data_IF_405448681246
#
_entry.id   IF_405448681246
#
_cell.length_a   1.000
_cell.length_b   1.000
_cell.length_c   1.000
_cell.angle_alpha   90.00
_cell.angle_beta   90.00
_cell.angle_gamma   90.00
#
_symmetry.space_group_name_H-M   'P 1'
#
loop_
_entity.id
_entity.type
_entity.pdbx_description
1 polymer ?
#
# COMPACT_ATOMS: atom_id res chain seq x y z
N UNK A 1 2.04 21.50 5.89
CA UNK A 1 3.00 20.66 6.16
C UNK A 1 2.60 19.22 5.81
N UNK A 2 3.35 19.19 4.46
CA UNK A 2 3.02 17.61 3.69
C UNK A 2 2.73 16.30 4.47
N UNK A 3 1.69 16.05 4.35
CA UNK A 3 1.44 14.46 4.99
C UNK A 3 2.29 13.15 4.77
N UNK A 4 3.43 13.84 4.18
CA UNK A 4 4.40 12.55 3.36
C UNK A 4 5.84 12.43 3.74
N UNK A 5 5.85 12.66 5.27
CA UNK A 5 7.81 12.74 5.57
C UNK A 5 7.74 11.59 6.66
N UNK A 6 6.52 10.90 7.16
CA UNK A 6 7.17 9.68 7.34
C UNK A 6 7.77 8.74 7.13
N UNK A 7 8.28 8.06 8.15
CA UNK A 7 9.55 7.16 7.83
C UNK A 7 8.87 6.05 6.83
N UNK A 8 7.99 5.30 6.55
CA UNK A 8 7.92 4.70 6.27
C UNK A 8 6.89 5.06 4.65
N UNK A 9 7.00 6.63 4.13
CA UNK A 9 7.34 7.26 2.82
C UNK A 9 9.21 7.11 2.52
N UNK A 10 9.36 7.72 3.63
CA UNK A 10 10.69 8.27 3.41
C UNK A 10 11.83 6.95 2.39
N UNK A 11 11.81 5.74 3.42
CA UNK A 11 12.02 4.74 2.97
C UNK A 11 11.31 3.57 4.05
N UNK A 12 10.64 2.54 2.80
CA UNK A 12 9.24 1.49 3.07
C UNK A 12 10.36 0.34 3.14
N UNK A 13 11.58 0.14 2.99
CA UNK A 13 12.20 -1.08 4.16
C UNK A 13 13.03 -0.59 5.50
N UNK A 14 12.98 0.12 5.86
CA UNK A 14 12.99 0.20 7.13
C UNK A 14 12.48 -0.52 8.11
N UNK A 15 12.94 -2.04 8.71
CA UNK A 15 12.71 -2.86 9.82
C UNK A 15 12.44 -2.63 11.08
N UNK A 16 13.84 -1.48 11.55
CA UNK A 16 13.94 -1.13 12.73
C UNK A 16 14.06 0.16 13.01
N UNK A 17 13.60 1.07 13.94
CA UNK A 17 13.69 2.61 14.24
C UNK A 17 13.65 2.59 15.46
N UNK A 18 14.25 4.20 15.85
CA UNK A 18 13.70 4.64 17.16
C UNK A 18 12.80 5.97 17.18
N UNK A 19 12.26 5.98 17.86
CA UNK A 19 11.37 7.12 17.98
C UNK A 19 11.12 7.27 19.49
N UNK A 20 10.42 8.85 19.96
CA UNK A 20 10.40 9.18 21.28
C UNK A 20 8.24 8.53 21.21
N UNK A 21 7.88 8.37 22.25
CA UNK A 21 6.94 8.34 22.38
C UNK A 21 6.12 9.75 23.18
N UNK A 22 5.31 10.80 22.27
CA UNK A 22 4.66 11.86 22.46
C UNK A 22 2.98 12.05 22.93
N UNK A 23 2.64 10.52 23.64
CA UNK A 23 1.07 10.18 23.68
C UNK A 23 1.41 8.72 24.13
N UNK A 24 0.46 7.93 24.95
CA UNK A 24 0.15 7.09 25.55
C UNK A 24 -1.02 7.19 26.12
N UNK A 25 -2.16 6.32 25.41
CA UNK A 25 -3.31 6.35 26.67
C UNK A 25 -4.52 5.22 26.75
N UNK A 26 -4.96 4.36 27.17
CA UNK A 26 -5.48 3.25 28.13
C UNK A 26 -6.77 3.58 26.73
N UNK A 27 -6.93 2.31 26.13
CA UNK A 27 -8.25 2.36 24.77
C UNK A 27 -8.53 1.33 24.81
N UNK A 28 -9.85 0.98 24.20
CA UNK A 28 -10.65 -0.47 24.21
C UNK A 28 -9.97 -1.62 23.99
N UNK A 29 -9.04 -1.68 23.20
CA UNK A 29 -8.16 -2.06 22.63
C UNK A 29 -6.58 -2.24 22.92
N UNK A 30 -6.40 -2.23 24.33
CA UNK A 30 -5.31 -1.82 24.90
C UNK A 30 -4.46 -0.44 24.73
N UNK A 31 -3.39 -0.12 24.58
CA UNK A 31 -2.89 1.31 24.35
C UNK A 31 -2.44 2.10 23.31
N UNK A 32 -3.15 3.11 23.19
CA UNK A 32 -3.22 4.14 21.94
C UNK A 32 -1.85 4.59 21.78
N UNK A 33 -0.65 4.50 21.68
CA UNK A 33 0.73 5.38 21.41
C UNK A 33 0.74 5.85 20.06
N UNK A 34 1.20 7.09 20.29
CA UNK A 34 1.93 7.74 19.04
C UNK A 34 3.14 7.93 19.35
N UNK A 35 4.03 7.94 18.37
CA UNK A 35 5.41 8.51 18.25
C UNK A 35 5.79 9.49 17.48
N UNK A 36 6.81 10.17 17.53
CA UNK A 36 7.29 11.29 17.11
C UNK A 36 7.77 11.31 15.43
N UNK A 37 8.07 9.71 15.30
CA UNK A 37 8.29 9.08 13.71
C UNK A 37 8.26 7.88 14.04
N UNK A 38 7.85 7.15 12.88
CA UNK A 38 7.23 5.90 12.71
C UNK A 38 7.17 5.30 11.41
N UNK A 39 8.28 4.31 11.13
CA UNK A 39 8.36 3.08 9.85
C UNK A 39 6.15 2.27 9.68
N UNK A 40 5.90 2.37 11.16
CA UNK A 40 4.55 1.42 10.89
C UNK A 40 3.93 2.02 9.95
N UNK A 41 3.17 1.43 8.90
CA UNK A 41 2.39 1.98 8.09
C UNK A 41 0.86 1.53 8.20
N UNK A 42 -0.03 2.44 8.41
CA UNK A 42 -1.33 2.90 8.83
C UNK A 42 -2.32 2.08 7.76
N UNK A 43 -3.08 1.40 8.49
CA UNK A 43 -4.07 1.18 7.03
C UNK A 43 -4.77 2.37 6.52
N UNK A 44 -4.87 1.98 4.92
CA UNK A 44 -5.05 2.93 3.50
C UNK A 44 -4.69 2.43 2.84
N UNK A 45 -5.74 3.01 1.49
CA UNK A 45 -4.95 2.54 0.16
C UNK A 45 -5.50 1.63 -0.67
N UNK A 46 -6.20 0.55 0.49
CA UNK A 46 -6.30 -0.93 0.25
C UNK A 46 -5.40 -2.48 0.89
N UNK A 47 -4.57 -1.93 2.08
CA UNK A 47 -3.60 -2.24 2.13
C UNK A 47 -4.28 -1.91 3.83
N UNK A 48 -3.87 -3.77 4.44
CA UNK A 48 -4.05 -3.56 5.68
C UNK A 48 -2.98 -2.58 6.61
N UNK A 49 -2.66 -2.21 7.80
CA UNK A 49 -2.02 -1.79 8.84
C UNK A 49 -0.66 -3.04 8.87
N UNK A 50 0.49 -2.47 9.34
CA UNK A 50 2.06 -2.73 9.76
C UNK A 50 1.48 -3.44 11.14
N UNK A 51 2.21 -4.49 11.46
CA UNK A 51 2.56 -5.49 12.87
C UNK A 51 3.41 -5.59 12.87
N UNK A 52 4.00 -5.65 14.52
CA UNK A 52 5.54 -5.19 15.21
C UNK A 52 5.41 -5.23 16.24
N UNK A 53 6.96 -4.67 16.81
CA UNK A 53 6.24 -4.27 18.64
C UNK A 53 7.31 -3.39 18.62
N UNK A 54 6.73 -2.59 19.93
CA UNK A 54 7.62 -1.03 20.29
C UNK A 54 8.08 -1.80 21.80
N UNK A 55 9.53 -1.61 22.36
CA UNK A 55 10.30 -1.97 22.95
C UNK A 55 9.44 -3.63 23.11
N UNK A 56 9.23 -4.65 22.28
CA UNK A 56 8.87 -5.93 22.54
C UNK A 56 7.58 -5.77 22.82
N UNK A 57 6.80 -5.27 22.51
CA UNK A 57 5.65 -5.06 23.43
C UNK A 57 4.80 -5.06 21.83
N UNK A 58 3.54 -5.72 21.80
CA UNK A 58 2.97 -5.99 20.22
C UNK A 58 2.11 -5.03 20.12
N UNK A 59 2.67 -4.77 18.81
CA UNK A 59 1.57 -3.49 17.96
C UNK A 59 0.91 -4.15 16.86
N UNK A 60 -0.23 -3.99 17.23
CA UNK A 60 -1.40 -5.46 16.56
C UNK A 60 -2.25 -4.71 15.42
N UNK A 61 -2.75 -3.02 15.51
CA UNK A 61 -3.20 -1.80 14.39
C UNK A 61 -2.64 -0.71 14.59
N UNK A 62 -2.37 -0.44 13.36
CA UNK A 62 -1.85 1.23 13.14
C UNK A 62 -2.97 2.08 12.43
N UNK A 63 -3.63 2.73 12.72
CA UNK A 63 -4.46 4.09 12.22
C UNK A 63 -4.14 5.29 12.08
N UNK A 64 -4.07 5.74 10.84
CA UNK A 64 -4.21 7.53 10.91
C UNK A 64 -5.14 8.22 11.64
N UNK A 65 -4.93 8.75 12.18
CA UNK A 65 -6.04 9.97 12.83
C UNK A 65 -5.71 11.43 12.27
N UNK A 66 -6.67 12.04 13.06
CA UNK A 66 -6.67 13.79 12.88
C UNK A 66 -5.65 14.14 13.94
N UNK A 67 -4.99 13.27 14.47
CA UNK A 67 -3.61 14.11 15.74
C UNK A 67 -2.73 13.30 15.24
N UNK A 68 -2.67 12.14 14.38
CA UNK A 68 -1.77 11.60 13.84
C UNK A 68 -1.43 10.13 13.94
N UNK A 69 -0.67 9.23 13.53
CA UNK A 69 -0.43 7.61 13.66
C UNK A 69 -0.72 7.58 15.13
N UNK A 70 -1.49 6.46 15.28
CA UNK A 70 -1.65 5.57 16.35
C UNK A 70 -1.51 4.33 16.00
N UNK A 71 -0.79 3.57 17.17
CA UNK A 71 -0.40 2.59 17.17
C UNK A 71 -0.72 1.58 17.98
N UNK A 72 -1.81 0.74 18.33
CA UNK A 72 -2.69 -0.47 19.29
C UNK A 72 -1.74 -1.07 19.53
N UNK A 73 -1.33 -1.27 21.01
CA UNK A 73 -0.15 -2.11 21.66
C UNK A 73 -1.32 -2.65 22.84
N UNK A 74 -0.15 -3.80 23.52
CA UNK A 74 -0.24 -4.30 24.46
C UNK A 74 0.23 -3.91 25.30
N UNK A 75 0.93 -2.82 25.63
CA UNK A 75 1.54 -2.49 26.73
C UNK A 75 1.29 -0.92 26.69
N UNK A 76 1.26 -0.35 27.53
CA UNK A 76 1.76 1.54 28.05
C UNK A 76 3.59 1.62 28.20
N UNK A 77 3.47 2.90 27.88
CA UNK A 77 4.64 3.27 27.38
C UNK A 77 4.29 4.90 28.49
N UNK A 78 5.78 5.07 28.85
CA UNK A 78 5.79 6.61 29.47
C UNK A 78 6.11 7.74 28.40
N UNK A 79 5.31 8.59 28.45
CA UNK A 79 5.11 10.09 27.43
C UNK A 79 6.94 10.34 27.69
N UNK A 80 7.40 10.68 26.29
CA UNK A 80 8.75 11.18 26.57
C UNK A 80 10.34 9.69 26.36
N UNK A 81 9.70 9.05 26.35
CA UNK A 81 10.06 7.75 26.25
C UNK A 81 11.40 7.86 25.38
N UNK A 82 12.49 6.99 25.02
CA UNK A 82 13.08 6.52 23.62
C UNK A 82 12.58 5.20 23.87
N UNK A 83 12.07 4.49 22.53
CA UNK A 83 11.83 3.28 22.26
C UNK A 83 12.23 2.58 20.95
N UNK A 84 12.25 1.64 20.89
CA UNK A 84 12.19 1.12 19.42
C UNK A 84 11.26 -0.11 18.99
N UNK A 85 11.20 0.55 17.81
CA UNK A 85 10.25 0.04 17.06
C UNK A 85 10.81 -1.43 15.88
N UNK A 86 10.26 -2.25 15.78
CA UNK A 86 10.50 -3.44 14.78
C UNK A 86 8.88 -3.87 14.30
N UNK A 87 9.48 -3.69 12.76
CA UNK A 87 8.12 -4.21 12.15
C UNK A 87 8.40 -5.79 11.62
N UNK A 88 7.26 -6.46 11.98
CA UNK A 88 6.91 -7.72 10.99
C UNK A 88 7.42 -7.04 9.87
N UNK A 89 8.45 -7.86 9.34
CA UNK A 89 8.93 -7.36 8.27
C UNK A 89 8.56 -8.58 6.85
N UNK A 90 8.13 -9.97 7.04
CA UNK A 90 7.61 -10.63 6.77
C UNK A 90 5.99 -10.10 5.76
N UNK A 91 5.24 -9.60 6.66
CA UNK A 91 3.99 -8.90 6.72
C UNK A 91 4.24 -7.45 5.37
N UNK A 92 5.07 -7.03 6.01
CA UNK A 92 5.34 -5.56 5.40
C UNK A 92 5.81 -5.76 4.02
N UNK A 93 6.56 -6.89 3.38
CA UNK A 93 7.19 -7.18 2.45
C UNK A 93 6.35 -7.38 1.68
N UNK A 94 5.12 -8.59 2.04
CA UNK A 94 3.90 -9.39 1.35
C UNK A 94 2.84 -7.97 1.10
N UNK A 95 3.09 -7.32 1.98
CA UNK A 95 1.87 -6.44 1.78
C UNK A 95 2.16 -5.29 0.33
N UNK A 96 3.82 -5.00 -0.02
CA UNK A 96 4.41 -4.60 -0.59
C UNK A 96 4.48 -4.70 -2.47
N UNK A 97 4.79 -6.55 -1.91
CA UNK A 97 4.46 -7.59 -2.99
C UNK A 97 3.42 -6.84 -3.40
N UNK A 98 2.41 -7.57 -3.32
CA UNK A 98 1.02 -7.59 -3.03
C UNK A 98 -0.03 -6.36 -3.55
N UNK A 99 0.44 -4.86 -2.88
CA UNK A 99 -0.37 -3.88 -3.46
C UNK A 99 1.03 -3.49 -5.03
N UNK A 100 1.85 -3.61 -5.03
CA UNK A 100 2.53 -2.82 -6.83
C UNK A 100 2.10 -4.60 -7.54
N UNK A 101 1.71 -5.86 -7.24
CA UNK A 101 1.16 -6.49 -7.81
C UNK A 101 -0.13 -6.20 -8.54
N UNK A 102 -1.20 -5.29 -7.35
CA UNK A 102 -2.28 -5.22 -7.94
C UNK A 102 -2.08 -4.01 -9.12
N UNK A 103 -1.13 -2.44 -8.96
CA UNK A 103 -0.64 -1.97 -9.39
C UNK A 103 -0.59 -2.31 -10.97
N UNK A 104 -0.03 -3.63 -11.02
CA UNK A 104 0.74 -3.97 -12.21
C UNK A 104 -0.51 -4.46 -13.10
N UNK A 105 -0.97 -5.25 -12.32
CA UNK A 105 -2.68 -6.30 -12.66
C UNK A 105 -3.82 -4.95 -13.44
N UNK A 106 -3.70 -4.18 -12.40
CA UNK A 106 -4.90 -3.42 -13.06
C UNK A 106 -4.57 -1.96 -14.00
N UNK A 107 -3.33 -1.92 -13.98
CA UNK A 107 -2.69 -0.50 -15.37
C UNK A 107 -2.67 -1.48 -16.52
N UNK A 108 -2.25 -2.69 -16.40
CA UNK A 108 -2.50 -3.72 -17.83
C UNK A 108 -4.31 -3.75 -18.02
N UNK A 109 -4.52 -4.37 -17.12
CA UNK A 109 -6.25 -4.71 -17.50
C UNK A 109 -7.01 -2.99 -18.09
N UNK A 110 -6.70 -1.65 -17.46
CA UNK A 110 -6.83 -0.92 -17.95
C UNK A 110 -6.35 0.08 -19.09
N UNK A 111 -4.75 -0.50 -19.40
CA UNK A 111 -4.32 0.04 -20.39
C UNK A 111 -4.42 -0.72 -22.12
N UNK A 112 -5.28 -1.95 -21.90
CA UNK A 112 -5.58 -3.10 -23.01
C UNK A 112 -6.87 -2.77 -23.26
N UNK A 113 -8.05 -2.39 -22.28
CA UNK A 113 -9.40 -3.17 -22.22
C UNK A 113 -10.01 -1.69 -21.67
N UNK A 114 -9.54 -0.87 -21.38
CA UNK A 114 -9.94 0.85 -20.84
C UNK A 114 -11.06 0.42 -19.92
N UNK A 115 -10.83 -0.98 -18.72
CA UNK A 115 -11.69 -1.15 -17.65
C UNK A 115 -11.01 -0.68 -15.96
N UNK A 116 -11.80 0.20 -15.46
CA UNK A 116 -11.06 0.63 -14.26
C UNK A 116 -11.18 -0.41 -13.28
N UNK A 117 -10.16 -0.47 -12.22
CA UNK A 117 -10.47 -1.32 -10.87
C UNK A 117 -11.28 -0.55 -10.25
N UNK A 118 -12.30 -1.04 -9.69
CA UNK A 118 -13.38 -0.53 -8.59
C UNK A 118 -13.52 -0.78 -7.47
N UNK A 119 -12.91 -1.79 -7.28
CA UNK A 119 -12.38 -2.64 -5.99
C UNK A 119 -11.20 -3.03 -5.60
N UNK A 120 -10.71 -2.73 -4.70
CA UNK A 120 -9.61 -4.16 -4.19
C UNK A 120 -9.88 -4.12 -2.69
N UNK A 121 -9.10 -5.35 -1.97
CA UNK A 121 -9.31 -5.66 -1.14
C UNK A 121 -7.99 -6.70 -1.64
N UNK A 122 -7.20 -6.46 -0.04
CA UNK A 122 -6.41 -7.28 0.50
C UNK A 122 -6.67 -8.50 1.83
N UNK A 123 -6.53 -9.06 1.61
CA UNK A 123 -6.42 -10.40 2.67
C UNK A 123 -5.38 -11.27 3.13
N UNK A 124 -5.32 -12.13 4.16
CA UNK A 124 -3.65 -12.74 3.94
C UNK A 124 -3.21 -13.70 3.55
N UNK A 125 -4.50 -14.15 2.84
CA UNK A 125 -4.47 -15.02 1.82
C UNK A 125 -4.87 -14.81 0.70
N UNK A 126 -5.63 -14.09 0.25
CA UNK A 126 -6.24 -14.00 -1.30
C UNK A 126 -6.15 -12.32 -1.63
N UNK A 127 -5.57 -11.72 -2.76
CA UNK A 127 -5.78 -10.34 -3.51
C UNK A 127 -7.14 -10.76 -3.76
N UNK A 128 -8.56 -9.66 -3.94
CA UNK A 128 -9.17 -9.24 -4.85
C UNK A 128 -9.28 -8.24 -5.44
N UNK A 129 -9.62 -8.08 -6.86
CA UNK A 129 -9.75 -6.78 -7.53
C UNK A 129 -11.08 -7.08 -8.53
N UNK A 130 -11.58 -5.75 -8.67
CA UNK A 130 -12.79 -5.56 -8.86
C UNK A 130 -12.55 -4.38 -10.26
N UNK A 131 -13.02 -4.97 -11.37
CA UNK A 131 -13.23 -4.07 -12.77
C UNK A 131 -14.31 -3.90 -13.19
N UNK A 132 -14.55 -2.62 -13.74
CA UNK A 132 -15.69 -2.53 -14.30
C UNK A 132 -16.16 -3.06 -15.61
N UNK A 133 -15.77 -3.95 -16.29
CA UNK A 133 -15.85 -4.31 -17.64
C UNK A 133 -16.14 -6.27 -17.61
N UNK A 134 -16.38 -6.52 -18.07
CA UNK A 134 -16.36 -8.19 -17.95
C UNK A 134 -15.28 -8.56 -19.21
N UNK A 135 -14.84 -9.21 -18.74
CA UNK A 135 -13.02 -10.24 -19.09
C UNK A 135 -13.56 -11.53 -19.28
N UNK A 136 -13.00 -11.97 -20.52
CA UNK A 136 -13.10 -13.28 -20.78
C UNK A 136 -12.20 -14.44 -19.82
N UNK A 137 -12.22 -15.81 -20.06
CA UNK A 137 -10.51 -15.96 -19.52
C UNK A 137 -9.46 -16.06 -20.08
N UNK A 138 -9.62 -15.75 -21.57
CA UNK A 138 -8.57 -15.64 -22.38
C UNK A 138 -7.81 -14.52 -22.10
N UNK A 139 -8.50 -13.06 -21.61
CA UNK A 139 -8.24 -11.89 -21.31
C UNK A 139 -7.36 -11.89 -20.10
N UNK A 140 -8.35 -13.03 -19.03
CA UNK A 140 -7.35 -12.35 -17.81
C UNK A 140 -6.31 -13.47 -18.26
N UNK A 141 -6.01 -14.36 -18.57
CA UNK A 141 -4.64 -15.20 -18.93
C UNK A 141 -3.42 -14.56 -19.42
N UNK A 142 -4.21 -13.48 -20.44
CA UNK A 142 -3.27 -12.66 -21.28
C UNK A 142 -2.74 -11.66 -20.56
N UNK A 143 -3.21 -10.78 -19.18
CA UNK A 143 -3.09 -10.00 -18.48
C UNK A 143 -2.42 -10.44 -17.36
N UNK A 144 -2.52 -12.03 -16.46
CA UNK A 144 -1.63 -12.95 -15.94
C UNK A 144 -0.22 -12.91 -16.68
N UNK A 145 -0.21 -13.34 -18.17
CA UNK A 145 1.27 -13.40 -18.39
C UNK A 145 2.13 -11.60 -18.74
N UNK A 146 1.13 -11.04 -19.18
CA UNK A 146 1.78 -9.70 -19.42
C UNK A 146 2.09 -9.24 -17.99
N UNK A 147 1.51 -9.59 -16.85
CA UNK A 147 2.51 -9.22 -15.35
C UNK A 147 3.66 -10.01 -15.19
N UNK A 148 3.41 -11.32 -15.74
CA UNK A 148 4.66 -11.72 -15.14
C UNK A 148 6.15 -11.45 -16.32
N UNK A 149 5.96 -11.22 -17.86
CA UNK A 149 6.69 -10.32 -18.52
C UNK A 149 7.00 -8.96 -17.32
N UNK A 150 5.97 -8.34 -16.90
CA UNK A 150 6.62 -7.11 -16.55
C UNK A 150 7.60 -7.35 -15.30
N UNK A 151 7.78 -8.40 -14.70
CA UNK A 151 8.03 -8.85 -13.36
C UNK A 151 9.71 -9.51 -13.92
N UNK A 152 9.48 -10.28 -14.86
CA UNK A 152 10.83 -10.21 -15.33
C UNK A 152 11.52 -9.14 -16.00
N UNK A 153 10.56 -8.67 -16.60
CA UNK A 153 11.95 -7.23 -16.92
C UNK A 153 12.44 -6.52 -15.64
N UNK A 154 11.94 -6.88 -14.62
CA UNK A 154 12.78 -6.21 -13.18
C UNK A 154 12.92 -4.48 -13.21
N UNK A 155 11.45 -3.80 -13.61
CA UNK A 155 11.60 -2.18 -13.36
C UNK A 155 11.59 -1.44 -12.47
N UNK A 156 11.89 -0.42 -12.16
CA UNK A 156 11.67 0.24 -11.09
C UNK A 156 10.77 1.04 -11.28
N UNK A 157 10.08 1.20 -9.68
CA UNK A 157 9.18 1.47 -9.58
C UNK A 157 8.86 3.17 -8.62
N UNK A 158 8.96 3.98 -9.60
CA UNK A 158 9.05 5.32 -9.57
C UNK A 158 8.23 5.79 -8.11
N UNK A 159 8.59 6.38 -7.28
CA UNK A 159 7.72 7.64 -6.49
C UNK A 159 7.80 8.50 -6.58
N UNK A 160 6.70 9.61 -6.53
CA UNK A 160 6.84 10.52 -7.20
C UNK A 160 5.59 12.14 -5.94
N UNK A 161 5.98 13.23 -6.30
CA UNK A 161 5.03 14.08 -5.43
C UNK A 161 5.07 15.67 -6.47
N UNK A 162 4.43 15.49 -7.51
CA UNK A 162 4.01 16.05 -8.56
C UNK A 162 3.61 17.47 -8.11
N UNK A 163 3.73 18.87 -8.39
CA UNK A 163 3.12 20.23 -8.10
C UNK A 163 2.06 20.25 -9.02
N UNK A 164 0.79 21.25 -8.16
CA UNK A 164 -0.57 21.46 -8.59
C UNK A 164 -0.23 21.35 -10.33
N UNK A 165 0.92 21.94 -11.21
CA UNK A 165 0.98 22.46 -12.65
C UNK A 165 1.40 21.02 -13.05
N UNK A 166 2.40 20.28 -12.99
CA UNK A 166 2.83 18.84 -13.06
C UNK A 166 1.83 18.08 -13.15
N UNK A 167 0.95 17.64 -12.35
CA UNK A 167 -0.07 16.98 -12.02
C UNK A 167 -1.45 17.27 -12.89
N UNK A 168 -1.58 18.56 -13.32
CA UNK A 168 -2.56 18.86 -14.29
C UNK A 168 -2.41 18.31 -16.02
N UNK A 169 -0.64 18.22 -16.04
CA UNK A 169 -0.32 17.66 -17.23
C UNK A 169 0.43 16.25 -16.94
N UNK A 170 -0.01 15.75 -16.17
CA UNK A 170 -0.48 14.35 -15.92
C UNK A 170 -0.93 13.35 -16.13
N UNK A 171 -0.41 12.28 -17.37
CA UNK A 171 -1.72 11.21 -16.95
C UNK A 171 -1.29 9.79 -15.97
N UNK A 172 -2.38 9.96 -15.52
CA UNK A 172 -2.19 9.11 -14.16
C UNK A 172 -3.75 8.31 -13.88
N UNK A 173 -3.72 7.09 -13.45
CA UNK A 173 -5.48 6.78 -13.06
C UNK A 173 -5.67 7.27 -11.42
N UNK A 174 -6.56 7.12 -11.03
CA UNK A 174 -6.91 7.82 -9.28
C UNK A 174 -8.26 7.01 -9.12
N UNK A 175 -8.24 6.22 -7.92
CA UNK A 175 -9.79 5.63 -7.51
C UNK A 175 -10.86 7.11 -7.33
N UNK A 176 -9.93 7.98 -6.88
CA UNK A 176 -11.14 9.05 -6.07
C UNK A 176 -10.42 10.60 -6.52
N UNK A 177 -11.40 11.50 -6.42
CA UNK A 177 -10.97 12.84 -6.69
C UNK A 177 -10.08 12.81 -5.85
N UNK A 178 -8.77 13.51 -5.81
CA UNK A 178 -8.04 13.68 -4.93
C UNK A 178 -7.92 15.80 -4.81
N UNK A 179 -7.44 15.45 -3.12
CA UNK A 179 -7.34 17.30 -3.27
C UNK A 179 -6.10 17.12 -1.89
N UNK A 180 -5.23 18.20 -2.51
CA UNK A 180 -4.07 18.40 -1.96
C UNK A 180 -2.83 18.06 -2.31
N UNK A 181 -1.87 17.68 -1.75
CA UNK A 181 -0.83 16.67 -2.29
C UNK A 181 -0.50 15.58 -2.80
N UNK A 182 -0.31 14.89 -4.16
CA UNK A 182 -0.55 13.73 -4.42
C UNK A 182 0.44 13.05 -4.82
N UNK A 183 0.42 11.94 -4.30
CA UNK A 183 1.63 11.01 -4.46
C UNK A 183 1.23 10.21 -5.30
N UNK A 184 2.32 9.93 -6.19
CA UNK A 184 2.42 9.48 -7.83
C UNK A 184 3.09 7.95 -7.24
N UNK A 185 2.44 6.77 -7.89
CA UNK A 185 3.39 5.41 -8.32
C UNK A 185 3.44 5.57 -9.49
N UNK A 186 4.77 5.55 -9.99
CA UNK A 186 4.46 4.78 -11.45
C UNK A 186 5.78 3.53 -11.54
N UNK A 187 4.83 2.43 -12.41
CA UNK A 187 5.51 1.18 -12.79
C UNK A 187 5.82 1.19 -14.39
N UNK A 188 6.90 1.53 -14.95
CA UNK A 188 7.07 2.13 -16.37
C UNK A 188 6.48 1.44 -17.40
N UNK A 189 5.38 1.52 -17.79
CA UNK A 189 5.28 0.20 -19.35
C UNK A 189 3.72 -0.14 -18.73
N UNK A 190 3.58 -0.36 -17.23
CA UNK A 190 2.21 -0.97 -16.68
C UNK A 190 1.34 0.15 -16.01
N UNK A 191 1.62 0.79 -15.15
CA UNK A 191 0.86 2.02 -14.71
C UNK A 191 1.39 2.51 -13.74
N UNK A 192 0.61 3.92 -14.13
CA UNK A 192 0.88 5.54 -13.07
C UNK A 192 -0.79 5.71 -13.03
N UNK A 193 -0.36 5.39 -11.00
CA UNK A 193 -1.55 5.87 -10.26
C UNK A 193 -1.46 6.87 -9.06
N UNK A 194 -2.38 7.51 -8.71
CA UNK A 194 -2.46 7.75 -7.11
C UNK A 194 -2.62 6.96 -5.74
N UNK A 195 -1.34 6.82 -5.27
CA UNK A 195 -1.67 5.76 -4.21
C UNK A 195 -0.95 6.05 -3.55
N UNK A 196 -1.38 5.83 -1.92
CA UNK A 196 -1.11 6.53 -0.53
C UNK A 196 0.25 5.20 -0.23
N UNK A 197 -0.43 3.91 -0.39
CA UNK A 197 0.50 2.44 0.11
C UNK A 197 2.05 2.44 0.15
N UNK A 198 2.25 1.62 0.16
CA UNK A 198 3.65 1.23 0.52
C UNK A 198 4.10 -0.17 -0.93
N UNK A 199 5.50 0.72 -1.44
CA UNK A 199 5.55 -0.30 -2.98
C UNK A 199 7.12 -0.90 -2.80
N UNK A 200 7.28 -1.98 -3.65
CA UNK A 200 8.14 -2.52 -3.62
C UNK A 200 9.45 -1.73 -4.77
N UNK A 201 10.71 -1.52 -4.54
CA UNK A 201 11.56 -1.06 -5.58
C UNK A 201 11.57 -1.78 -6.98
N UNK A 202 11.06 -2.32 -7.19
CA UNK A 202 11.28 -3.02 -8.56
C UNK A 202 10.48 -3.92 -8.75
N UNK A 203 9.81 -4.03 -10.08
CA UNK A 203 8.69 -5.25 -10.10
C UNK A 203 8.88 -6.64 -10.05
N UNK A 204 10.20 -7.37 -10.27
CA UNK A 204 11.48 -8.44 -9.72
C UNK A 204 11.29 -8.69 -8.45
N UNK A 205 10.87 -7.92 -7.36
CA UNK A 205 10.43 -8.20 -6.00
C UNK A 205 9.20 -8.50 -5.93
N UNK A 206 7.80 -8.29 -6.97
CA UNK A 206 7.01 -8.83 -6.71
C UNK A 206 6.57 -10.75 -6.74
N UNK A 207 7.76 -11.24 -7.56
CA UNK A 207 7.67 -12.48 -7.65
C UNK A 207 7.22 -13.18 -8.77
N UNK A 208 5.51 -13.18 -8.35
CA UNK A 208 4.93 -13.90 -8.85
C UNK A 208 3.65 -13.51 -9.01
N UNK A 209 2.56 -13.61 -9.97
CA UNK A 209 1.51 -13.10 -10.04
C UNK A 209 0.74 -14.19 -10.78
N UNK A 210 -0.32 -15.06 -10.10
CA UNK A 210 -0.99 -15.68 -10.58
C UNK A 210 -2.72 -15.58 -9.92
N UNK A 211 -3.17 -15.89 -11.11
CA UNK A 211 -5.13 -15.68 -10.45
C UNK A 211 -5.42 -17.03 -10.35
N UNK A 212 -6.00 -16.92 -9.16
CA UNK A 212 -6.89 -18.29 -8.92
C UNK A 212 -8.10 -18.36 -9.25
N UNK A 213 -9.03 -17.13 -9.41
CA UNK A 213 -10.35 -17.24 -9.82
C UNK A 213 -10.53 -16.08 -10.79
N UNK A 214 -11.54 -16.32 -11.44
CA UNK A 214 -12.23 -14.90 -12.08
C UNK A 214 -13.78 -15.29 -12.50
N UNK A 215 -14.73 -14.68 -11.95
CA UNK A 215 -16.03 -14.27 -12.37
C UNK A 215 -17.02 -13.36 -12.14
N UNK A 216 -17.66 -13.26 -12.94
CA UNK A 216 -18.79 -12.00 -13.28
C UNK A 216 -19.42 -11.29 -11.92
N UNK A 217 -19.09 -10.36 -11.62
CA UNK A 217 -19.49 -9.57 -10.48
C UNK A 217 -20.11 -7.73 -10.68
N UNK A 218 -21.04 -7.93 -9.88
CA UNK A 218 -21.81 -6.42 -10.49
C UNK A 218 -21.54 -5.20 -11.55
N UNK A 219 -21.87 -6.53 -12.86
CA UNK A 219 -21.48 -5.72 -14.13
C UNK A 219 -20.08 -5.63 -14.75
N UNK A 220 -19.34 -6.22 -13.91
CA UNK A 220 -18.17 -6.56 -14.61
C UNK A 220 -17.08 -7.81 -13.89
N UNK A 221 -16.28 -7.68 -13.95
CA UNK A 221 -15.20 -8.57 -13.47
C UNK A 221 -14.47 -9.13 -12.05
N UNK A 222 -14.72 -9.80 -10.84
CA UNK A 222 -14.10 -9.95 -9.91
C UNK A 222 -12.85 -10.56 -10.19
N UNK A 223 -11.25 -10.72 -10.18
CA UNK A 223 -10.40 -11.14 -10.10
C UNK A 223 -9.96 -11.28 -8.78
#
# INVERSE_FOLDING_TARGET
MTAMTELFYRDPYVREFTSKVISCVEGEKGFEVMLEDTAFYPEGGGQPADHGTIDGAAVFDVRRTPAGIVHYCEKAFDVGQDVKGVLDWERRFDNMQNHTGEHVFSGIVNARFGFDNVGFHMDDDVITCDFSGVMTEEQVAEVERACNEAIVANVEVGISFPDAEALEKLAYRSKKALKGDVRIVDVPGCDRCACCGVHVRSTGEIGLIKVLSSMKHRGGTRV
#
